data_IF_445656206711
#
_entry.id   IF_445656206711
#
_cell.length_a   1.000
_cell.length_b   1.000
_cell.length_c   1.000
_cell.angle_alpha   90.00
_cell.angle_beta   90.00
_cell.angle_gamma   90.00
#
_symmetry.space_group_name_H-M   'P 1'
#
loop_
_entity.id
_entity.type
_entity.pdbx_description
1 polymer ?
#
# COMPACT_ATOMS: atom_id res chain seq x y z
N UNK A 1 17.09 -5.80 25.63
CA UNK A 1 16.64 -6.44 26.17
C UNK A 1 15.40 -5.18 27.42
N UNK A 2 16.49 -4.62 27.87
CA UNK A 2 15.60 -3.28 28.95
C UNK A 2 13.45 -3.70 28.16
N UNK A 3 13.49 -2.83 26.98
CA UNK A 3 12.17 -2.20 26.43
C UNK A 3 10.95 -3.84 26.25
N UNK A 4 11.81 -5.16 25.95
CA UNK A 4 11.20 -6.47 25.86
C UNK A 4 10.30 -6.67 27.42
N UNK A 5 11.01 -6.63 28.60
CA UNK A 5 10.94 -6.40 29.89
C UNK A 5 10.26 -5.84 30.05
N UNK A 6 9.82 -4.38 30.01
CA UNK A 6 8.67 -2.97 29.88
C UNK A 6 7.62 -3.60 29.06
N UNK A 7 7.44 -4.52 28.33
CA UNK A 7 6.61 -5.00 27.51
C UNK A 7 5.80 -6.22 28.26
N UNK A 8 6.62 -7.14 27.90
CA UNK A 8 6.00 -8.41 29.24
C UNK A 8 5.74 -7.70 30.78
N UNK A 9 6.27 -6.92 31.22
CA UNK A 9 5.67 -6.69 32.46
C UNK A 9 4.02 -5.84 32.42
N UNK A 10 4.00 -5.10 31.28
CA UNK A 10 2.72 -4.25 30.96
C UNK A 10 1.90 -5.24 30.21
N UNK A 11 2.19 -6.36 29.29
CA UNK A 11 1.11 -6.87 28.69
C UNK A 11 0.72 -8.39 29.57
N UNK A 12 1.34 -8.87 30.75
CA UNK A 12 1.38 -9.62 31.69
C UNK A 12 1.74 -11.21 30.83
N UNK A 13 2.81 -11.33 28.99
CA UNK A 13 2.73 -12.41 28.34
C UNK A 13 4.40 -12.36 28.54
N UNK A 14 4.54 -13.13 29.09
CA UNK A 14 5.97 -13.97 28.81
C UNK A 14 6.83 -13.79 27.64
N UNK A 15 5.72 -13.77 26.86
CA UNK A 15 6.72 -14.38 24.98
C UNK A 15 7.19 -13.27 24.29
N UNK A 16 7.20 -11.91 25.32
CA UNK A 16 7.96 -10.84 24.38
C UNK A 16 9.24 -10.86 24.88
N UNK A 17 9.50 -11.30 25.54
CA UNK A 17 11.20 -11.92 25.81
C UNK A 17 12.14 -13.35 25.30
N UNK A 18 11.16 -14.09 24.93
CA UNK A 18 11.37 -15.32 24.32
C UNK A 18 11.11 -15.68 23.25
N UNK A 19 9.65 -15.28 22.04
CA UNK A 19 9.51 -15.53 21.41
C UNK A 19 9.39 -14.87 20.33
N UNK A 20 9.54 -15.15 19.05
CA UNK A 20 9.24 -13.69 17.82
C UNK A 20 7.66 -13.23 18.08
N UNK A 21 7.66 -12.28 17.98
CA UNK A 21 6.50 -11.42 17.82
C UNK A 21 6.20 -10.30 16.51
N UNK A 22 4.99 -10.36 15.65
CA UNK A 22 4.57 -9.84 14.60
C UNK A 22 4.67 -8.03 15.15
N UNK A 23 5.23 -7.68 14.04
CA UNK A 23 5.34 -5.96 14.40
C UNK A 23 4.04 -5.44 15.11
N UNK A 24 2.88 -5.70 14.18
CA UNK A 24 1.91 -5.10 14.95
C UNK A 24 1.20 -5.26 16.28
N UNK A 25 1.62 -6.34 16.71
CA UNK A 25 1.48 -6.98 17.93
C UNK A 25 2.45 -5.79 19.13
N UNK A 26 3.38 -5.78 18.79
CA UNK A 26 4.57 -4.78 19.13
C UNK A 26 4.00 -3.13 18.90
N UNK A 27 3.65 -2.80 17.86
CA UNK A 27 3.53 -1.70 18.09
C UNK A 27 2.08 -1.53 18.50
N UNK A 28 1.34 -1.82 18.96
CA UNK A 28 -0.02 -1.95 19.34
C UNK A 28 0.34 -1.75 20.92
N UNK A 29 1.18 -2.52 21.89
CA UNK A 29 1.54 -2.84 23.23
C UNK A 29 2.42 -1.33 22.93
N UNK A 30 3.22 -1.69 22.19
CA UNK A 30 4.03 0.36 22.38
C UNK A 30 3.22 1.40 22.70
N UNK A 31 2.36 1.26 21.55
CA UNK A 31 1.69 2.59 21.35
C UNK A 31 0.29 2.65 22.67
N UNK A 32 -0.33 1.91 23.39
CA UNK A 32 -0.87 1.54 24.14
C UNK A 32 -0.07 1.94 25.57
N UNK A 33 1.44 1.73 25.83
CA UNK A 33 2.27 2.00 26.55
C UNK A 33 2.19 3.38 26.49
N UNK A 34 2.72 4.30 25.91
CA UNK A 34 3.02 5.68 25.21
C UNK A 34 2.19 6.57 25.54
N UNK A 35 0.55 5.90 25.37
CA UNK A 35 -0.42 6.79 24.74
C UNK A 35 -0.28 7.15 23.97
N UNK A 36 -0.36 7.06 22.90
CA UNK A 36 -0.08 7.37 21.54
C UNK A 36 -1.45 7.65 21.14
N UNK A 37 -1.97 8.68 20.37
CA UNK A 37 -3.13 8.96 19.93
C UNK A 37 -2.97 8.48 18.66
N UNK A 38 -4.17 7.60 18.33
CA UNK A 38 -5.14 6.94 16.67
C UNK A 38 -3.96 7.62 15.68
N UNK A 39 -3.04 7.13 14.76
CA UNK A 39 -2.46 7.94 13.73
C UNK A 39 -3.62 7.56 12.25
N UNK A 40 -4.70 7.13 12.51
CA UNK A 40 -5.95 7.33 11.39
C UNK A 40 -7.52 7.27 11.60
N UNK A 41 -8.22 7.85 11.24
CA UNK A 41 -9.70 7.81 11.48
C UNK A 41 -10.16 7.59 10.51
N UNK A 42 -10.51 6.08 10.55
CA UNK A 42 -11.05 6.09 9.10
C UNK A 42 -12.79 5.53 9.13
N UNK A 43 -13.64 5.83 8.21
CA UNK A 43 -15.09 6.01 8.38
C UNK A 43 -15.48 4.63 7.40
N UNK A 44 -16.40 4.02 7.51
CA UNK A 44 -17.40 3.37 6.38
C UNK A 44 -18.69 4.37 6.33
N UNK A 45 -19.30 4.35 5.14
CA UNK A 45 -20.17 5.63 4.47
C UNK A 45 -21.49 5.18 5.18
N UNK A 46 -21.50 5.24 6.70
CA UNK A 46 -22.73 5.31 7.50
C UNK A 46 -22.14 5.34 8.92
N UNK A 47 -21.16 5.40 8.83
CA UNK A 47 -20.65 4.91 10.87
C UNK A 47 -20.09 6.02 11.31
N UNK A 48 -19.81 5.85 12.92
CA UNK A 48 -19.20 6.62 13.51
C UNK A 48 -17.89 6.15 13.26
N UNK A 49 -16.72 7.19 12.71
CA UNK A 49 -14.88 7.03 12.90
C UNK A 49 -14.28 6.16 13.45
N UNK A 50 -13.94 4.80 13.22
CA UNK A 50 -13.21 4.29 13.68
C UNK A 50 -11.59 4.24 13.47
N UNK A 51 -10.87 4.36 14.90
CA UNK A 51 -9.86 5.03 15.19
C UNK A 51 -8.53 3.75 15.57
N UNK A 52 -7.10 3.89 14.69
CA UNK A 52 -6.32 3.02 14.86
C UNK A 52 -5.30 3.28 14.35
N UNK A 53 -4.39 2.42 14.77
CA UNK A 53 -2.49 3.00 14.21
C UNK A 53 -2.08 1.91 12.89
N UNK A 54 -2.66 1.12 12.35
CA UNK A 54 -2.56 0.12 11.14
C UNK A 54 -3.81 0.25 10.71
N UNK A 55 -3.27 -0.11 9.30
CA UNK A 55 -4.64 -0.56 8.38
C UNK A 55 -3.63 -1.98 7.55
N UNK A 56 -4.95 -2.90 7.68
CA UNK A 56 -4.57 -4.41 6.68
C UNK A 56 -5.28 -3.81 6.11
N UNK A 57 -4.17 -4.38 5.00
CA UNK A 57 -4.73 -4.09 3.44
C UNK A 57 -5.11 -5.40 2.91
N UNK A 58 -6.55 -5.54 2.32
CA UNK A 58 -7.30 -6.55 1.84
C UNK A 58 -7.12 -7.00 0.56
N UNK A 59 -7.20 -8.42 0.05
CA UNK A 59 -6.63 -8.27 -1.59
C UNK A 59 -8.10 -7.96 -2.02
N UNK A 60 -8.38 -8.08 -3.46
CA UNK A 60 -9.74 -7.95 -4.50
C UNK A 60 -9.68 -9.45 -4.36
N UNK A 61 -11.16 -9.16 -4.25
CA UNK A 61 -12.39 -10.68 -4.04
C UNK A 61 -11.42 -11.32 -5.47
N UNK A 62 -11.74 -10.96 -6.75
CA UNK A 62 -10.91 -11.55 -8.15
C UNK A 62 -9.81 -11.18 -7.83
N UNK A 63 -8.93 -12.10 -7.82
CA UNK A 63 -7.44 -12.35 -8.30
C UNK A 63 -7.44 -12.18 -9.82
N UNK A 64 -6.40 -11.27 -10.38
CA UNK A 64 -6.48 -10.91 -11.81
C UNK A 64 -6.21 -12.48 -12.19
N UNK A 65 -7.09 -12.85 -13.48
CA UNK A 65 -7.08 -13.79 -14.19
C UNK A 65 -5.62 -13.41 -14.95
N UNK A 66 -4.63 -14.38 -15.07
CA UNK A 66 -3.53 -13.86 -16.10
C UNK A 66 -4.45 -13.13 -17.49
N UNK A 67 -4.04 -11.77 -17.46
CA UNK A 67 -4.57 -11.69 -18.71
C UNK A 67 -3.85 -12.41 -19.82
N UNK A 68 -3.77 -13.70 -20.55
CA UNK A 68 -3.23 -14.19 -21.59
C UNK A 68 -4.34 -13.74 -22.91
N UNK A 69 -3.22 -12.85 -23.37
CA UNK A 69 -3.54 -11.87 -25.14
C UNK A 69 -3.85 -13.08 -25.59
N UNK A 70 -5.17 -13.19 -26.29
CA UNK A 70 -6.12 -13.93 -26.93
C UNK A 70 -5.09 -14.11 -28.07
N UNK A 71 -4.46 -15.54 -27.60
CA UNK A 71 -3.41 -16.34 -28.70
C UNK A 71 -4.24 -15.85 -30.07
N UNK A 72 -3.63 -15.75 -31.19
CA UNK A 72 -3.66 -15.94 -32.49
C UNK A 72 -3.60 -17.44 -32.61
N UNK A 73 -5.26 -17.94 -33.11
CA UNK A 73 -5.16 -19.72 -33.59
C UNK A 73 -3.65 -20.10 -34.65
N UNK A 74 -3.34 -20.69 -34.42
CA UNK A 74 -2.34 -21.44 -35.31
C UNK A 74 -0.47 -20.58 -35.80
N UNK A 75 -0.23 -20.69 -34.31
CA UNK A 75 1.41 -20.44 -34.84
C UNK A 75 2.16 -22.22 -34.50
N UNK A 76 2.88 -22.47 -35.66
CA UNK A 76 3.70 -24.22 -34.96
C UNK A 76 4.93 -24.02 -34.57
N UNK A 77 4.88 -23.09 -33.18
CA UNK A 77 6.17 -23.09 -32.61
C UNK A 77 5.76 -23.02 -30.97
N UNK A 78 6.11 -23.86 -30.23
CA UNK A 78 6.26 -24.05 -28.83
C UNK A 78 6.89 -22.32 -28.20
N UNK A 79 6.03 -21.19 -27.89
CA UNK A 79 6.52 -20.12 -27.37
C UNK A 79 6.20 -20.92 -26.08
N UNK A 80 7.43 -20.46 -25.46
CA UNK A 80 7.54 -20.59 -23.74
C UNK A 80 7.17 -19.26 -23.35
N UNK A 81 5.73 -19.24 -22.52
CA UNK A 81 5.49 -17.56 -21.83
C UNK A 81 6.50 -17.52 -21.64
N UNK A 82 6.60 -16.37 -21.04
CA UNK A 82 7.48 -15.83 -20.47
C UNK A 82 7.00 -15.60 -18.61
N UNK A 83 7.72 -16.19 -18.04
CA UNK A 83 7.19 -15.95 -16.81
C UNK A 83 6.77 -15.01 -15.56
N UNK A 84 5.49 -14.24 -16.16
CA UNK A 84 4.68 -12.92 -16.14
C UNK A 84 4.82 -13.12 -14.41
N UNK A 85 5.25 -12.27 -13.86
CA UNK A 85 4.51 -12.07 -11.98
C UNK A 85 3.55 -11.18 -11.83
N UNK A 86 2.77 -11.96 -10.51
CA UNK A 86 1.74 -11.34 -10.53
C UNK A 86 1.75 -10.29 -9.79
N UNK A 87 1.79 -8.78 -10.13
CA UNK A 87 2.50 -7.99 -9.37
C UNK A 87 1.26 -7.64 -9.19
N UNK A 88 1.33 -6.04 -7.55
CA UNK A 88 0.43 -5.45 -7.37
C UNK A 88 0.98 -4.26 -6.79
N UNK A 89 0.95 -3.09 -6.77
CA UNK A 89 1.41 -2.18 -6.37
C UNK A 89 0.50 -1.53 -5.14
N UNK A 90 1.55 -1.02 -4.07
CA UNK A 90 0.52 -0.44 -2.70
C UNK A 90 -0.49 0.31 -3.19
N UNK A 91 -0.83 1.57 -3.57
CA UNK A 91 -1.38 2.34 -4.43
C UNK A 91 -2.70 1.41 -4.70
N UNK A 92 -2.70 0.45 -5.81
CA UNK A 92 -3.83 -0.55 -6.15
C UNK A 92 -4.13 -1.07 -4.90
N UNK A 93 -3.78 -1.37 -4.23
CA UNK A 93 -4.08 -2.52 -3.11
C UNK A 93 -4.51 -1.76 -2.11
N UNK A 94 -4.23 -0.30 -1.86
CA UNK A 94 -4.80 0.53 -0.54
C UNK A 94 -6.45 0.76 -1.45
N UNK A 95 -6.49 1.25 -2.55
CA UNK A 95 -7.56 2.14 -3.48
C UNK A 95 -8.72 0.90 -3.40
N UNK A 96 -8.24 -0.44 -3.62
CA UNK A 96 -9.61 -1.82 -3.62
C UNK A 96 -9.52 -2.39 -2.05
N UNK A 97 -8.89 -1.63 -1.62
CA UNK A 97 -9.41 -2.55 -0.29
C UNK A 97 -10.07 -1.50 0.13
N UNK A 98 -10.12 -0.04 0.04
CA UNK A 98 -10.94 0.75 0.86
C UNK A 98 -12.42 0.62 0.12
N UNK A 99 -11.92 1.06 -1.44
CA UNK A 99 -12.97 0.52 -2.18
C UNK A 99 -14.11 -0.54 -1.47
N UNK A 100 -13.57 -1.57 -1.76
CA UNK A 100 -14.56 -2.68 -1.61
C UNK A 100 -14.87 -2.71 0.09
N UNK A 101 -14.29 -2.25 1.10
CA UNK A 101 -14.88 -1.76 2.18
C UNK A 101 -15.53 -0.77 2.56
N UNK A 102 -16.09 0.24 1.40
CA UNK A 102 -16.48 1.33 1.45
C UNK A 102 -15.66 2.30 2.66
N UNK A 103 -14.51 2.60 2.90
CA UNK A 103 -13.63 2.82 3.87
C UNK A 103 -13.12 4.57 3.25
N UNK A 104 -13.26 5.26 3.64
CA UNK A 104 -12.98 6.66 3.60
C UNK A 104 -11.73 7.04 4.90
N UNK A 105 -10.58 7.87 4.56
CA UNK A 105 -10.45 8.73 5.58
C UNK A 105 -10.67 9.62 6.19
N UNK A 106 -11.02 10.34 7.18
CA UNK A 106 -11.33 11.58 8.16
C UNK A 106 -10.86 12.85 7.41
N UNK A 107 -9.17 12.45 7.76
CA UNK A 107 -8.76 13.37 7.76
C UNK A 107 -7.33 12.80 7.38
N UNK A 108 -6.17 13.71 6.77
CA UNK A 108 -4.97 12.92 5.72
C UNK A 108 -4.35 12.35 7.31
N UNK A 109 -3.48 11.75 7.38
CA UNK A 109 -2.27 10.58 8.22
C UNK A 109 -1.30 11.51 8.31
N UNK A 110 -0.93 11.39 9.65
CA UNK A 110 0.69 11.90 9.40
C UNK A 110 1.61 10.99 9.11
N UNK A 111 1.46 9.67 9.68
CA UNK A 111 1.45 8.44 9.50
C UNK A 111 1.01 7.04 9.10
N UNK A 112 1.11 6.92 7.99
CA UNK A 112 0.35 5.44 7.88
C UNK A 112 1.32 4.76 7.73
N UNK A 113 0.90 3.56 8.27
CA UNK A 113 1.11 1.84 8.30
C UNK A 113 0.44 0.86 7.71
N UNK A 114 0.59 0.37 6.66
CA UNK A 114 -0.03 -0.01 6.03
C UNK A 114 0.67 -1.69 6.23
N UNK A 115 -0.03 -2.92 6.67
CA UNK A 115 -0.02 -4.06 6.32
C UNK A 115 -0.18 -4.69 5.35
N UNK A 116 0.81 -5.65 4.65
CA UNK A 116 0.67 -6.52 3.40
C UNK A 116 -0.68 -7.17 3.32
N UNK A 117 -1.07 -7.60 2.08
CA UNK A 117 -2.00 -8.77 2.09
C UNK A 117 -1.55 -10.19 2.13
N UNK A 118 -0.88 -10.70 3.32
CA UNK A 118 -0.61 -11.95 3.19
C UNK A 118 -1.42 -12.60 4.20
N UNK A 119 -1.51 -14.28 3.66
CA UNK A 119 -2.15 -15.02 4.57
C UNK A 119 -1.11 -16.28 4.77
N UNK A 120 -0.59 -16.34 6.17
CA UNK A 120 -0.05 -17.26 6.84
C UNK A 120 1.75 -17.27 6.25
N UNK A 121 1.97 -18.19 6.20
CA UNK A 121 3.77 -18.52 5.93
C UNK A 121 3.31 -18.70 4.48
N UNK A 122 2.30 -19.34 3.95
CA UNK A 122 2.88 -20.43 2.64
C UNK A 122 2.16 -19.40 1.30
N UNK A 123 1.15 -19.02 1.80
CA UNK A 123 0.38 -18.11 1.00
C UNK A 123 0.70 -16.55 0.58
N UNK A 124 1.15 -16.22 -0.56
CA UNK A 124 1.76 -15.03 -0.99
C UNK A 124 0.14 -14.43 -2.30
N UNK A 125 -0.23 -13.91 -2.28
CA UNK A 125 -1.32 -13.90 -3.13
C UNK A 125 -1.12 -12.88 -4.47
N UNK A 126 0.18 -12.20 -4.24
CA UNK A 126 0.79 -12.04 -5.05
C UNK A 126 2.54 -12.20 -5.50
N UNK A 127 3.22 -12.23 -6.23
CA UNK A 127 4.06 -12.74 -6.38
C UNK A 127 5.09 -11.61 -6.69
N UNK A 128 5.39 -10.31 -6.25
CA UNK A 128 6.00 -9.56 -6.06
C UNK A 128 4.51 -8.22 -5.80
N UNK A 129 4.67 -7.63 -4.57
CA UNK A 129 4.06 -6.25 -4.17
C UNK A 129 4.99 -4.91 -4.78
N UNK A 130 4.61 -3.97 -5.08
CA UNK A 130 5.69 -2.79 -5.90
C UNK A 130 5.08 -2.12 -4.38
N UNK A 131 6.19 -1.41 -3.61
CA UNK A 131 5.66 -0.15 -2.23
C UNK A 131 6.46 1.16 -3.51
N UNK A 132 4.61 1.55 -3.65
CA UNK A 132 4.67 3.15 -4.24
C UNK A 132 5.23 3.94 -3.32
N UNK A 133 6.29 4.45 -4.11
CA UNK A 133 7.10 5.59 -3.77
C UNK A 133 6.35 6.87 -3.04
N UNK A 134 5.25 7.40 -3.91
CA UNK A 134 4.55 8.35 -3.60
C UNK A 134 3.25 7.80 -3.85
N UNK A 135 2.76 7.67 -2.44
CA UNK A 135 0.91 7.30 -2.41
C UNK A 135 0.09 8.28 -2.29
N UNK A 136 -1.00 8.28 -2.93
CA UNK A 136 -1.50 9.54 -3.46
C UNK A 136 -3.13 9.16 -2.62
N UNK A 137 -3.36 9.55 -1.81
CA UNK A 137 -4.67 9.54 -0.68
C UNK A 137 -6.11 10.07 -1.16
N UNK A 138 -5.65 11.53 -2.27
CA UNK A 138 -6.83 12.40 -2.59
C UNK A 138 -7.99 12.32 -2.50
N UNK A 139 -7.93 10.89 -3.38
CA UNK A 139 -9.59 10.21 -3.42
C UNK A 139 -9.97 9.45 -2.22
N UNK A 140 -9.36 8.88 -1.45
CA UNK A 140 -9.69 8.21 0.12
C UNK A 140 -9.84 9.28 0.67
N UNK A 141 -9.86 10.37 1.15
CA UNK A 141 -9.96 11.36 1.73
C UNK A 141 -11.64 12.16 1.93
N UNK A 142 -12.10 12.60 3.08
CA UNK A 142 -13.56 12.33 3.09
C UNK A 142 -13.81 13.79 2.43
N UNK A 143 -12.79 14.92 3.28
CA UNK A 143 -12.79 16.59 2.87
C UNK A 143 -11.97 16.79 2.30
N UNK A 144 -11.92 16.34 0.73
CA UNK A 144 -11.02 16.65 -0.48
C UNK A 144 -11.93 16.69 -1.33
N UNK A 145 -11.77 17.96 -2.18
CA UNK A 145 -12.59 18.29 -3.65
C UNK A 145 -11.39 17.10 -4.85
N UNK A 146 -12.64 16.22 -5.00
CA UNK A 146 -12.09 15.55 -6.36
C UNK A 146 -12.38 15.76 -7.48
N UNK A 147 -11.72 15.27 -8.40
CA UNK A 147 -11.56 15.42 -10.04
C UNK A 147 -12.75 14.35 -10.83
N UNK A 148 -13.50 14.76 -11.60
CA UNK A 148 -13.89 13.89 -12.51
C UNK A 148 -13.12 13.71 -13.67
N UNK A 149 -13.33 12.33 -13.55
CA UNK A 149 -12.53 11.41 -14.56
C UNK A 149 -12.93 11.67 -15.51
N UNK A 150 -13.43 12.03 -16.06
CA UNK A 150 -13.99 12.55 -17.68
C UNK A 150 -13.48 14.22 -17.95
N UNK A 151 -14.35 15.14 -17.49
CA UNK A 151 -14.12 16.71 -17.84
C UNK A 151 -13.17 17.08 -16.20
N UNK A 152 -12.29 16.68 -15.79
CA UNK A 152 -11.65 17.22 -14.67
C UNK A 152 -12.33 18.35 -13.89
N UNK A 153 -13.82 18.61 -13.84
CA UNK A 153 -13.92 19.36 -12.86
C UNK A 153 -14.98 19.22 -11.48
N UNK A 154 -14.97 19.80 -10.53
CA UNK A 154 -15.33 19.15 -9.37
C UNK A 154 -16.07 18.02 -9.50
N UNK A 155 -15.97 16.78 -9.17
CA UNK A 155 -16.59 15.38 -8.78
C UNK A 155 -17.87 15.55 -7.61
N UNK A 156 -19.31 15.12 -8.13
CA UNK A 156 -20.15 15.34 -6.53
C UNK A 156 -20.46 13.68 -6.79
N UNK A 157 -20.56 13.01 -7.74
CA UNK A 157 -20.69 11.12 -7.67
C UNK A 157 -19.61 10.61 -7.73
N UNK A 158 -19.83 9.49 -6.76
CA UNK A 158 -18.36 8.10 -6.91
C UNK A 158 -19.06 7.07 -7.07
N UNK A 159 -18.63 6.35 -8.11
CA UNK A 159 -19.53 4.95 -8.59
C UNK A 159 -18.37 3.70 -8.34
N UNK A 160 -18.90 3.19 -7.57
CA UNK A 160 -17.87 2.01 -7.19
C UNK A 160 -17.86 0.82 -8.19
N UNK A 161 -18.67 0.83 -8.71
CA UNK A 161 -18.93 -0.81 -10.13
C UNK A 161 -18.43 0.33 -11.46
N UNK A 162 -17.97 1.36 -11.43
CA UNK A 162 -17.59 1.36 -12.19
C UNK A 162 -15.92 1.41 -12.53
N UNK A 163 -15.39 1.05 -11.23
CA UNK A 163 -14.34 0.94 -10.94
C UNK A 163 -13.57 0.14 -11.85
N UNK A 164 -14.39 -1.14 -11.78
CA UNK A 164 -13.82 -2.65 -12.61
C UNK A 164 -14.25 -2.42 -14.42
N UNK A 165 -14.78 -1.15 -14.53
CA UNK A 165 -15.27 -1.03 -16.01
C UNK A 165 -13.73 -0.56 -16.89
N UNK A 166 -12.80 -1.27 -18.04
CA UNK A 166 -11.68 -0.75 -18.71
C UNK A 166 -11.93 -0.25 -19.12
N UNK A 167 -13.37 1.11 -19.80
CA UNK A 167 -13.39 2.25 -20.88
C UNK A 167 -13.63 3.18 -19.91
N UNK A 168 -13.39 3.69 -19.03
CA UNK A 168 -12.99 4.92 -18.32
C UNK A 168 -12.09 4.54 -17.54
N UNK A 169 -10.68 5.06 -17.85
CA UNK A 169 -9.44 5.89 -17.05
C UNK A 169 -9.51 4.17 -16.06
N UNK A 170 -8.50 3.41 -16.71
CA UNK A 170 -8.21 2.10 -16.14
C UNK A 170 -7.84 2.28 -14.73
N UNK A 171 -8.08 1.50 -13.80
CA UNK A 171 -7.02 1.48 -12.51
C UNK A 171 -7.32 2.64 -11.62
N UNK A 172 -8.28 3.58 -11.81
CA UNK A 172 -8.62 4.55 -10.89
C UNK A 172 -10.29 4.94 -10.24
N UNK A 173 -9.96 5.51 -9.19
CA UNK A 173 -11.64 6.03 -8.47
C UNK A 173 -12.21 6.62 -9.72
N UNK A 174 -13.35 6.06 -9.54
CA UNK A 174 -14.58 6.42 -10.50
C UNK A 174 -15.51 7.78 -10.08
N UNK A 175 -15.23 9.31 -10.47
CA UNK A 175 -15.55 10.10 -10.32
C UNK A 175 -16.47 11.06 -11.03
N UNK A 176 -17.28 11.61 -10.59
CA UNK A 176 -17.88 12.48 -12.07
C UNK A 176 -18.72 13.87 -11.14
N UNK A 177 -18.41 14.97 -12.22
CA UNK A 177 -19.43 15.90 -12.00
C UNK A 177 -21.23 15.32 -12.51
N UNK A 178 -21.83 16.23 -12.03
CA UNK A 178 -23.44 15.94 -12.26
C UNK A 178 -23.76 15.21 -13.53
N UNK A 179 -22.75 16.58 -14.48
CA UNK A 179 -23.27 16.20 -16.17
C UNK A 179 -22.75 15.00 -16.48
N UNK A 180 -21.65 14.12 -16.45
CA UNK A 180 -20.48 13.30 -16.32
C UNK A 180 -21.35 12.20 -16.38
N UNK A 181 -21.72 11.98 -14.74
CA UNK A 181 -22.29 11.03 -14.03
C UNK A 181 -23.31 10.30 -15.03
N UNK A 182 -24.50 11.95 -15.27
CA UNK A 182 -25.75 11.01 -16.41
C UNK A 182 -25.37 10.55 -17.55
N UNK A 183 -24.06 11.62 -17.98
CA UNK A 183 -23.68 10.40 -19.47
C UNK A 183 -22.94 9.48 -19.18
N UNK A 184 -22.59 8.81 -18.31
CA UNK A 184 -21.56 7.96 -17.86
C UNK A 184 -22.79 6.88 -17.73
N UNK A 185 -23.52 6.97 -17.13
CA UNK A 185 -24.51 6.03 -16.66
C UNK A 185 -25.79 5.58 -17.45
N UNK A 186 -25.97 6.54 -18.55
CA UNK A 186 -26.74 6.34 -19.70
C UNK A 186 -26.25 5.19 -20.71
N UNK A 187 -25.50 4.98 -20.79
CA UNK A 187 -24.24 4.13 -20.93
C UNK A 187 -25.06 2.52 -21.00
N UNK A 188 -25.53 1.42 -21.91
CA UNK A 188 -26.64 0.27 -22.06
C UNK A 188 -25.57 -0.52 -20.50
N UNK A 189 -24.26 -0.74 -20.39
CA UNK A 189 -23.47 -1.14 -19.67
C UNK A 189 -23.85 -1.07 -17.88
N UNK A 190 -23.78 0.15 -17.93
CA UNK A 190 -23.81 0.83 -16.55
C UNK A 190 -25.04 1.49 -16.12
N UNK A 191 -26.22 1.25 -16.86
CA UNK A 191 -27.28 1.37 -16.67
C UNK A 191 -27.70 0.70 -14.99
N UNK A 192 -27.56 -0.01 -14.86
CA UNK A 192 -27.48 -1.11 -13.54
C UNK A 192 -26.62 -0.04 -12.11
N UNK A 193 -25.98 0.43 -12.81
CA UNK A 193 -24.87 1.08 -11.76
C UNK A 193 -25.31 1.89 -10.81
N UNK A 194 -24.79 2.01 -9.12
CA UNK A 194 -25.82 2.94 -8.24
C UNK A 194 -24.57 4.21 -8.00
N UNK A 195 -24.51 4.86 -8.74
CA UNK A 195 -23.47 6.03 -8.01
C UNK A 195 -24.37 6.77 -6.30
N UNK A 196 -22.92 7.24 -5.30
CA UNK A 196 -23.39 7.53 -4.91
C UNK A 196 -22.72 8.65 -4.77
N UNK A 197 -23.79 9.95 -3.73
CA UNK A 197 -23.14 11.74 -3.77
C UNK A 197 -22.08 11.52 -2.87
N UNK A 198 -21.11 12.28 -2.78
CA UNK A 198 -19.83 12.53 -2.16
C UNK A 198 -20.11 14.19 -1.72
N UNK A 199 -19.54 13.88 -0.35
CA UNK A 199 -19.66 15.27 0.40
C UNK A 199 -18.95 16.23 -0.25
N UNK A 200 -19.21 17.41 -0.26
CA UNK A 200 -18.24 18.79 -1.18
C UNK A 200 -17.74 19.68 -0.07
N UNK A 201 -16.79 19.77 0.33
CA UNK A 201 -16.34 20.49 1.55
C UNK A 201 -16.53 22.10 1.29
N UNK A 202 -17.22 22.61 2.18
CA UNK A 202 -18.17 24.36 2.05
C UNK A 202 -16.59 24.75 1.94
N UNK A 203 -16.87 25.94 0.78
CA UNK A 203 -15.94 27.27 0.38
C UNK A 203 -16.57 27.80 -0.46
N UNK A 204 -15.98 28.87 -0.63
CA UNK A 204 -15.95 29.77 -2.21
C UNK A 204 -14.84 29.17 -3.01
N UNK A 205 -15.08 28.52 -3.48
CA UNK A 205 -14.28 27.70 -4.70
C UNK A 205 -13.68 28.55 -6.10
N UNK A 206 -13.70 29.72 -6.53
CA UNK A 206 -13.35 30.51 -7.13
C UNK A 206 -12.41 30.67 -8.09
N UNK A 207 -11.97 29.08 -8.61
CA UNK A 207 -10.20 29.33 -9.71
C UNK A 207 -10.30 27.96 -10.33
N UNK A 208 -9.92 27.54 -11.35
CA UNK A 208 -10.02 26.22 -11.81
C UNK A 208 -9.25 25.54 -10.75
N UNK A 209 -9.95 24.75 -10.01
CA UNK A 209 -9.07 23.68 -9.09
C UNK A 209 -8.27 23.10 -8.87
N UNK A 210 -6.79 23.89 -8.95
CA UNK A 210 -6.24 23.09 -9.04
C UNK A 210 -6.77 22.22 -7.43
N UNK A 211 -6.62 20.51 -7.34
CA UNK A 211 -6.97 19.94 -6.16
C UNK A 211 -5.14 19.57 -6.20
N UNK A 212 -5.20 19.88 -4.65
CA UNK A 212 -3.05 19.63 -4.35
C UNK A 212 -3.71 18.74 -4.02
N UNK A 213 -3.30 17.46 -4.84
CA UNK A 213 -3.11 16.14 -4.54
C UNK A 213 -2.07 15.33 -3.61
N UNK A 214 -3.44 15.11 -2.20
CA UNK A 214 -2.43 14.82 -0.88
C UNK A 214 -1.70 13.49 -1.39
N UNK A 215 -0.62 13.68 -1.23
CA UNK A 215 -0.06 12.19 -1.05
C UNK A 215 1.06 12.20 -0.10
N UNK A 216 1.46 10.95 0.09
CA UNK A 216 2.06 10.32 1.27
C UNK A 216 3.82 10.06 0.89
N UNK A 217 4.70 9.84 1.48
CA UNK A 217 5.99 9.65 1.03
C UNK A 217 6.53 8.00 1.69
N UNK A 218 6.76 6.94 1.09
CA UNK A 218 7.61 6.00 1.71
C UNK A 218 8.85 5.64 2.24
N UNK A 219 8.66 5.71 3.57
CA UNK A 219 10.31 6.28 4.23
C UNK A 219 10.87 4.61 4.65
N UNK A 220 9.93 3.69 5.20
CA UNK A 220 10.54 2.45 5.39
C UNK A 220 9.72 1.40 4.71
N UNK A 221 10.12 0.18 4.99
CA UNK A 221 9.13 -1.17 4.40
C UNK A 221 10.01 -2.38 5.35
N UNK A 222 9.36 -3.13 6.05
CA UNK A 222 9.78 -4.11 6.49
C UNK A 222 9.07 -5.39 5.63
N UNK A 223 9.86 -6.37 6.09
CA UNK A 223 10.33 -7.70 5.16
C UNK A 223 10.17 -9.14 6.03
N UNK A 224 9.54 -9.90 5.69
CA UNK A 224 10.11 -11.53 6.51
C UNK A 224 9.44 -12.23 5.16
N UNK A 225 10.64 -13.21 5.06
CA UNK A 225 10.34 -14.29 4.23
C UNK A 225 9.64 -15.66 4.80
N UNK A 226 9.73 -16.03 6.01
CA UNK A 226 9.55 -17.30 6.93
C UNK A 226 9.39 -16.80 8.42
N UNK A 227 10.76 -16.71 8.83
CA UNK A 227 10.94 -16.17 10.18
C UNK A 227 11.64 -15.04 10.86
N UNK A 228 12.17 -14.25 9.93
CA UNK A 228 13.20 -13.32 10.06
C UNK A 228 12.90 -11.91 9.27
N UNK A 229 12.82 -10.98 10.01
CA UNK A 229 12.13 -9.72 9.75
C UNK A 229 13.45 -8.96 9.76
N UNK A 230 13.62 -8.13 8.48
CA UNK A 230 14.62 -7.17 7.70
C UNK A 230 13.97 -5.92 7.57
N UNK A 231 14.64 -4.81 7.53
CA UNK A 231 14.14 -3.57 7.46
C UNK A 231 14.92 -2.65 6.04
N UNK A 232 14.23 -1.99 4.72
CA UNK A 232 14.83 -1.29 4.33
C UNK A 232 14.01 0.56 4.29
N UNK A 233 15.00 1.40 4.92
CA UNK A 233 14.85 2.43 5.22
C UNK A 233 15.22 3.15 4.15
N UNK A 234 14.90 4.41 3.75
CA UNK A 234 14.84 5.72 2.96
C UNK A 234 15.23 6.56 3.44
N UNK A 235 16.86 7.17 2.95
CA UNK A 235 17.65 8.15 3.86
C UNK A 235 17.93 9.10 3.51
N UNK A 236 17.04 9.18 1.84
CA UNK A 236 17.21 10.69 1.48
C UNK A 236 16.06 10.78 0.25
N UNK A 237 16.75 11.94 -0.39
CA UNK A 237 15.30 12.48 -1.69
C UNK A 237 15.86 11.26 -2.90
N UNK A 238 16.72 11.08 -2.77
CA UNK A 238 17.73 10.52 -4.02
C UNK A 238 16.62 9.16 -4.47
N UNK A 239 16.21 8.79 -5.40
CA UNK A 239 15.24 6.96 -5.92
C UNK A 239 16.57 6.00 -5.42
N UNK A 240 18.14 6.66 -5.11
CA UNK A 240 18.80 5.50 -4.82
C UNK A 240 18.79 5.68 -3.61
N UNK A 241 18.69 6.67 -2.42
CA UNK A 241 18.96 6.42 -0.44
C UNK A 241 18.23 5.85 -0.38
N UNK A 242 18.64 4.54 -0.38
CA UNK A 242 17.68 3.57 0.02
C UNK A 242 19.40 2.54 1.50
N UNK A 243 18.70 2.25 2.55
CA UNK A 243 19.37 1.08 3.47
C UNK A 243 18.68 0.09 3.49
N UNK A 244 19.70 -1.40 3.66
CA UNK A 244 19.10 -2.38 4.33
C UNK A 244 19.57 -2.68 5.29
N UNK A 245 19.45 -3.19 6.48
CA UNK A 245 19.05 -3.46 7.79
C UNK A 245 19.47 -5.25 8.00
N UNK A 246 19.73 -5.66 8.88
CA UNK A 246 19.31 -6.84 9.13
C UNK A 246 20.43 -6.68 10.58
N UNK A 247 19.44 -7.50 11.49
CA UNK A 247 19.91 -7.32 13.19
C UNK A 247 20.22 -8.34 13.35
N UNK A 248 20.08 -9.86 12.92
CA UNK A 248 21.14 -11.22 12.32
C UNK A 248 22.29 -10.87 11.35
N UNK A 249 22.81 -10.29 11.05
CA UNK A 249 23.08 -10.35 9.41
C UNK A 249 24.59 -11.49 9.83
N UNK A 250 25.21 -11.17 10.95
CA UNK A 250 26.19 -12.58 11.38
C UNK A 250 26.36 -12.67 12.78
N UNK A 251 26.73 -13.81 13.34
CA UNK A 251 26.64 -14.36 14.36
C UNK A 251 28.76 -14.70 15.02
N UNK A 252 29.31 -14.48 15.91
CA UNK A 252 30.12 -14.33 16.39
C UNK A 252 30.08 -15.11 17.70
N UNK A 253 30.85 -16.75 18.03
CA UNK A 253 30.53 -17.63 18.70
C UNK A 253 29.92 -18.78 18.72
N UNK A 254 29.13 -19.21 19.35
CA UNK A 254 28.41 -20.41 19.42
C UNK A 254 27.39 -20.15 20.39
N UNK A 255 27.07 -21.55 21.15
CA UNK A 255 26.14 -21.03 22.45
C UNK A 255 26.15 -19.53 23.13
N UNK A 256 27.26 -19.26 24.14
CA UNK A 256 27.20 -17.81 24.37
C UNK A 256 27.89 -16.81 23.32
N UNK A 257 27.59 -17.10 21.80
CA UNK A 257 28.14 -15.85 21.00
C UNK A 257 26.65 -14.87 21.22
N UNK A 258 27.01 -14.05 20.01
CA UNK A 258 26.32 -12.83 19.54
C UNK A 258 26.01 -12.33 18.84
N UNK A 259 25.08 -12.10 18.27
CA UNK A 259 24.13 -11.71 16.46
C UNK A 259 25.22 -10.10 16.29
N UNK A 260 25.43 -9.99 15.23
CA UNK A 260 26.37 -8.95 15.12
C UNK A 260 24.99 -7.96 13.82
N UNK A 261 24.63 -7.08 14.27
CA UNK A 261 23.93 -6.23 12.99
C UNK A 261 24.71 -5.57 11.77
N UNK A 262 24.13 -5.48 10.44
CA UNK A 262 24.12 -4.84 9.29
C UNK A 262 23.42 -3.90 9.13
N UNK A 263 23.85 -3.06 8.48
CA UNK A 263 22.92 -1.80 7.33
C UNK A 263 23.64 -1.75 6.24
N UNK A 264 23.85 -1.99 5.38
CA UNK A 264 24.09 -2.02 4.04
C UNK A 264 23.21 -1.04 3.41
N UNK A 265 24.10 -0.03 2.30
CA UNK A 265 23.24 0.42 0.98
C UNK A 265 23.00 0.08 0.06
N UNK A 266 21.74 -0.23 -0.31
CA UNK A 266 20.87 -0.64 -1.37
C UNK A 266 20.68 0.25 -2.41
N UNK A 267 21.08 1.14 -3.45
CA UNK A 267 20.87 1.59 -4.46
C UNK A 267 20.11 1.29 -5.53
N UNK A 268 20.56 -0.54 -5.57
CA UNK A 268 19.78 -0.88 -6.94
C UNK A 268 17.97 -1.35 -6.44
N UNK A 269 17.34 -0.73 -5.32
CA UNK A 269 16.18 -1.16 -4.49
C UNK A 269 15.56 -0.03 -5.60
N UNK A 270 15.89 1.04 -5.60
CA UNK A 270 15.75 2.49 -6.29
C UNK A 270 15.05 2.12 -7.80
N UNK A 271 15.94 1.75 -8.37
CA UNK A 271 15.81 1.26 -10.18
C UNK A 271 14.18 0.51 -9.99
N UNK A 272 14.52 -0.44 -9.20
CA UNK A 272 12.68 -1.30 -9.49
C UNK A 272 11.68 -0.93 -8.98
N UNK A 273 11.57 0.26 -7.73
CA UNK A 273 10.93 0.82 -7.32
C UNK A 273 10.05 1.91 -8.59
N UNK A 274 11.04 2.63 -9.25
CA UNK A 274 10.86 3.64 -10.20
C UNK A 274 9.77 2.54 -11.51
N UNK A 275 9.62 1.12 -11.35
CA UNK A 275 9.24 0.42 -12.76
C UNK A 275 7.63 0.74 -12.66
N UNK A 276 6.94 0.57 -13.43
CA UNK A 276 5.27 0.10 -13.42
C UNK A 276 5.17 -1.02 -12.82
N UNK A 277 3.61 -1.17 -12.72
CA UNK A 277 3.29 -2.66 -12.40
C UNK A 277 3.30 -3.56 -13.61
N UNK A 278 3.19 -3.15 -15.11
CA UNK A 278 3.52 -3.74 -16.10
C UNK A 278 5.13 -4.11 -16.42
N UNK A 279 5.67 -2.81 -15.98
CA UNK A 279 7.46 -3.60 -16.66
C UNK A 279 7.49 -4.00 -15.41
N UNK A 280 7.49 -4.46 -14.06
CA UNK A 280 7.81 -5.36 -13.01
C UNK A 280 7.23 -6.54 -13.43
N UNK A 281 6.20 -6.62 -14.01
CA UNK A 281 5.85 -7.96 -14.41
C UNK A 281 6.79 -8.66 -15.28
N UNK A 282 6.88 -7.85 -15.76
CA UNK A 282 8.12 -8.73 -17.07
C UNK A 282 9.67 -8.98 -16.69
N UNK A 283 9.51 -8.49 -15.70
CA UNK A 283 11.66 -8.73 -15.50
C UNK A 283 11.39 -10.69 -15.28
N UNK A 284 12.28 -10.98 -14.84
CA UNK A 284 12.19 -12.20 -14.70
C UNK A 284 12.72 -12.93 -13.10
N UNK A 285 11.80 -13.27 -12.20
CA UNK A 285 12.45 -13.47 -11.11
C UNK A 285 13.63 -14.00 -10.91
N UNK A 286 13.98 -15.01 -11.74
CA UNK A 286 15.65 -15.76 -10.90
C UNK A 286 16.20 -14.16 -11.14
N UNK A 287 16.20 -13.44 -12.07
CA UNK A 287 17.67 -12.43 -12.45
C UNK A 287 17.49 -11.22 -10.98
N UNK A 288 16.38 -11.25 -10.04
CA UNK A 288 16.68 -10.23 -9.53
C UNK A 288 17.33 -10.65 -7.71
N UNK A 289 18.14 -9.39 -7.31
CA UNK A 289 19.36 -10.02 -6.43
C UNK A 289 18.65 -9.74 -4.96
N UNK A 290 19.14 -10.97 -4.12
CA UNK A 290 18.52 -11.16 -2.69
C UNK A 290 17.71 -9.97 -2.52
N UNK A 291 18.48 -8.81 -2.08
CA UNK A 291 17.88 -7.31 -1.64
C UNK A 291 16.94 -6.89 -2.19
N UNK A 292 16.49 -7.05 -3.79
CA UNK A 292 15.35 -6.39 -3.97
C UNK A 292 14.33 -7.64 -4.06
N UNK A 293 14.91 -9.13 -4.51
CA UNK A 293 14.13 -9.51 -4.25
C UNK A 293 12.94 -9.82 -2.52
N UNK A 294 13.56 -9.85 -1.80
CA UNK A 294 13.20 -9.42 -0.61
C UNK A 294 12.24 -8.23 -0.10
N UNK A 295 12.84 -7.33 -0.73
CA UNK A 295 11.96 -6.09 -0.85
C UNK A 295 10.56 -6.19 -1.81
N UNK A 296 10.46 -6.85 -2.59
CA UNK A 296 8.92 -7.00 -3.66
C UNK A 296 8.29 -7.82 -3.14
N UNK A 297 9.01 -9.00 -2.91
CA UNK A 297 7.89 -10.42 -2.69
C UNK A 297 7.77 -10.77 -1.52
N UNK A 298 8.99 -9.76 -0.14
CA UNK A 298 9.05 -10.33 0.85
C UNK A 298 8.17 -9.08 2.08
N UNK A 299 8.03 -7.90 1.23
CA UNK A 299 7.25 -6.95 2.25
C UNK A 299 5.93 -7.42 2.50
N UNK A 300 5.93 -6.58 3.95
CA UNK A 300 5.35 -7.61 5.40
C UNK A 300 4.50 -6.11 5.57
N UNK A 301 5.11 -4.81 5.69
CA UNK A 301 4.67 -3.39 6.33
C UNK A 301 5.07 -2.08 5.66
N UNK A 302 4.34 -1.53 4.95
CA UNK A 302 4.95 -0.54 4.15
C UNK A 302 4.84 0.88 5.04
N UNK A 303 5.94 1.92 5.30
CA UNK A 303 5.57 2.77 6.35
C UNK A 303 5.75 4.04 5.08
N UNK A 304 4.29 5.46 5.64
CA UNK A 304 4.67 5.97 4.75
C UNK A 304 3.94 7.00 5.98
N UNK A 305 4.99 8.33 5.36
CA UNK A 305 4.68 9.80 6.24
C UNK A 305 4.20 11.01 5.12
N UNK A 306 3.50 11.78 5.56
CA UNK A 306 3.22 13.12 5.17
C UNK A 306 4.55 13.91 4.87
N UNK A 307 4.83 14.39 3.77
CA UNK A 307 6.16 15.45 3.56
C UNK A 307 6.12 16.86 4.06
N UNK A 308 4.73 16.86 3.83
CA UNK A 308 4.15 18.37 4.92
C UNK A 308 4.46 18.32 5.95
N UNK A 309 4.05 17.54 6.91
CA UNK A 309 4.48 17.13 8.19
C UNK A 309 6.18 16.89 8.53
N UNK A 310 7.32 16.98 7.45
CA UNK A 310 8.61 16.47 8.03
C UNK A 310 9.48 16.96 8.41
N UNK A 311 9.90 16.91 9.79
CA UNK A 311 10.44 17.57 10.36
C UNK A 311 12.25 18.17 9.18
N UNK A 312 12.46 17.26 8.19
CA UNK A 312 13.54 17.68 8.20
C UNK A 312 13.58 17.82 6.14
N UNK A 313 13.70 19.45 6.12
CA UNK A 313 13.43 19.70 4.76
C UNK A 313 15.26 19.75 4.43
#
# INVERSE_FOLDING_TARGET
MALRRMLEAASNDASFTSQEKDPEEFLNKLFQLLRVEPLLKIRSMSCEPQECHLYQLFPPTHSPSPSVPASPVESPIPLSLPSSMRVASVQNLLETSFLHSGLKFVEAPSCLLLLMPRFGKDFKMFDAILPTLSLDITDLLDDTLRQCSICQTVAEWECLQCYEDPDITPGHLKQYCNTCNTQVHSHRNRLSHNPVKIGIPEGPWSDPLMCTRRTMSLFAVTCIETSHYVSFVKHGPQPTDWLFFDSMADREGGQNGFNIPQVKACPEVGRYLSLSEEELSRVDPGSLRETVRRLLCDSYMCLYHSPELSLYR
#
